data_IF_937865774825
#
_entry.id   IF_937865774825
#
_cell.length_a   1.000
_cell.length_b   1.000
_cell.length_c   1.000
_cell.angle_alpha   90.00
_cell.angle_beta   90.00
_cell.angle_gamma   90.00
#
_symmetry.space_group_name_H-M   'P 1'
#
loop_
_entity.id
_entity.type
_entity.pdbx_description
1 polymer ?
#
# COMPACT_ATOMS: atom_id res chain seq x y z
N UNK A 1 -14.08 9.42 14.14
CA UNK A 1 -14.16 9.64 13.17
C UNK A 1 -12.83 10.59 12.97
N UNK A 2 -11.76 9.63 12.43
CA UNK A 2 -10.47 9.97 12.07
C UNK A 2 -10.27 10.92 11.10
N UNK A 3 -10.34 12.25 11.18
CA UNK A 3 -10.02 13.10 9.90
C UNK A 3 -9.05 12.64 9.22
N UNK A 4 -9.59 12.45 7.79
CA UNK A 4 -9.07 12.00 6.76
C UNK A 4 -7.63 13.62 6.46
N UNK A 5 -6.95 13.71 7.04
CA UNK A 5 -5.73 14.80 7.16
C UNK A 5 -5.30 14.51 5.26
N UNK A 6 -5.70 15.35 4.55
CA UNK A 6 -5.16 15.61 3.39
C UNK A 6 -3.98 15.67 2.94
N UNK A 7 -2.95 15.13 2.62
CA UNK A 7 -2.09 15.30 1.91
C UNK A 7 -1.71 16.35 0.79
N UNK A 8 -0.81 16.88 1.25
CA UNK A 8 0.24 18.02 0.31
C UNK A 8 0.08 17.40 -1.26
N UNK A 9 -0.34 17.94 -2.27
CA UNK A 9 0.46 17.40 -3.71
C UNK A 9 1.86 17.40 -3.77
N UNK A 10 2.49 16.52 -4.35
CA UNK A 10 3.35 16.24 -4.25
C UNK A 10 4.32 16.79 -5.90
N UNK A 11 5.78 17.44 -6.05
CA UNK A 11 6.03 18.13 -7.39
C UNK A 11 5.92 17.21 -8.25
N UNK A 12 6.25 17.64 -9.36
CA UNK A 12 5.94 16.92 -10.48
C UNK A 12 7.50 15.89 -10.51
N UNK A 13 8.56 16.29 -10.48
CA UNK A 13 9.68 15.64 -10.07
C UNK A 13 9.57 14.22 -9.14
N UNK A 14 9.19 15.10 -7.99
CA UNK A 14 8.51 13.90 -6.56
C UNK A 14 7.61 12.62 -6.81
N UNK A 15 6.78 12.99 -7.89
CA UNK A 15 5.60 11.92 -8.55
C UNK A 15 6.26 11.11 -9.81
N UNK A 16 7.25 11.65 -10.80
CA UNK A 16 7.55 10.84 -11.00
C UNK A 16 8.54 9.81 -10.46
N UNK A 17 9.83 10.20 -8.82
CA UNK A 17 10.16 9.65 -7.94
C UNK A 17 9.28 8.59 -7.27
N UNK A 18 7.96 8.80 -7.47
CA UNK A 18 7.17 7.86 -6.15
C UNK A 18 6.60 7.12 -7.37
N UNK A 19 6.77 7.39 -8.64
CA UNK A 19 5.92 6.77 -9.42
C UNK A 19 6.59 5.40 -10.18
N UNK A 20 7.77 5.48 -9.81
CA UNK A 20 8.80 4.72 -10.42
C UNK A 20 8.90 3.18 -10.20
N UNK A 21 9.23 2.28 -10.85
CA UNK A 21 9.73 1.02 -10.64
C UNK A 21 10.93 0.95 -9.82
N UNK A 22 11.09 0.04 -8.83
CA UNK A 22 12.39 -0.36 -8.53
C UNK A 22 12.86 -1.34 -8.86
N UNK A 23 14.04 -1.61 -8.35
CA UNK A 23 14.72 -3.05 -8.55
C UNK A 23 14.54 -3.87 -7.78
N UNK A 24 14.84 -5.76 -8.11
CA UNK A 24 14.50 -6.66 -7.23
C UNK A 24 14.95 -6.67 -6.15
N UNK A 25 16.06 -5.87 -5.75
CA UNK A 25 16.77 -5.94 -4.40
C UNK A 25 15.98 -4.74 -3.32
N UNK A 26 14.87 -3.83 -4.04
CA UNK A 26 14.24 -2.79 -3.76
C UNK A 26 12.87 -3.17 -3.44
N UNK A 27 12.80 -4.17 -3.87
CA UNK A 27 10.93 -4.88 -3.89
C UNK A 27 10.55 -4.53 -2.02
N UNK A 28 9.61 -4.53 -2.27
CA UNK A 28 8.69 -4.77 -1.19
C UNK A 28 7.80 -6.62 -1.32
N UNK A 29 8.18 -7.04 -0.07
CA UNK A 29 7.52 -8.09 0.14
C UNK A 29 6.12 -8.40 0.30
N UNK A 30 5.29 -9.38 -0.43
CA UNK A 30 3.75 -9.51 0.40
C UNK A 30 3.80 -10.87 0.08
N UNK A 31 2.60 -11.69 1.08
CA UNK A 31 2.33 -12.62 0.82
C UNK A 31 0.91 -12.82 0.69
N UNK A 32 0.63 -14.01 -0.44
CA UNK A 32 -0.68 -14.43 -0.90
C UNK A 32 -0.77 -16.05 -0.36
N UNK A 33 -2.03 -16.16 0.42
CA UNK A 33 -1.98 -17.37 1.37
C UNK A 33 -2.90 -17.89 0.36
N UNK A 34 -3.24 -19.00 -0.20
CA UNK A 34 -4.29 -20.07 -0.68
C UNK A 34 -4.31 -21.23 -0.55
N UNK A 35 -5.53 -21.58 -0.06
CA UNK A 35 -6.11 -22.94 1.02
C UNK A 35 -5.16 -24.18 -0.45
N UNK A 36 -5.10 -23.90 -1.95
CA UNK A 36 -4.63 -25.11 -2.67
C UNK A 36 -3.17 -24.52 -2.96
N UNK A 37 -2.86 -23.91 -2.71
CA UNK A 37 -0.89 -23.79 -3.10
C UNK A 37 0.11 -23.36 -2.15
N UNK A 38 -0.60 -23.11 -0.77
CA UNK A 38 -0.10 -22.44 0.14
C UNK A 38 0.31 -21.03 0.02
N UNK A 39 1.80 -20.35 0.54
CA UNK A 39 2.10 -19.24 0.88
C UNK A 39 2.90 -19.12 -0.33
N UNK A 40 2.42 -18.18 -1.19
CA UNK A 40 3.10 -17.61 -2.58
C UNK A 40 3.65 -15.77 -2.00
N UNK A 41 4.77 -15.56 -2.01
CA UNK A 41 5.63 -14.69 -1.70
C UNK A 41 5.42 -13.44 -3.31
N UNK A 42 4.50 -12.29 -3.40
CA UNK A 42 4.30 -11.54 -4.29
C UNK A 42 5.28 -10.19 -3.95
N UNK A 43 5.80 -9.93 -5.13
CA UNK A 43 6.78 -8.65 -4.96
C UNK A 43 6.37 -7.59 -5.48
N UNK A 44 6.48 -6.44 -4.86
CA UNK A 44 5.59 -5.19 -5.01
C UNK A 44 6.99 -4.19 -5.74
N UNK A 45 6.92 -3.70 -6.53
CA UNK A 45 8.34 -3.12 -7.28
C UNK A 45 7.69 -1.51 -7.55
N UNK A 46 6.14 -1.35 -7.24
CA UNK A 46 5.88 0.41 -7.59
C UNK A 46 4.37 0.64 -6.38
N UNK A 47 4.78 1.85 -6.39
CA UNK A 47 2.94 2.42 -5.55
C UNK A 47 1.95 1.78 -6.15
N UNK A 48 1.85 1.68 -7.42
CA UNK A 48 0.98 0.96 -8.57
C UNK A 48 0.25 -0.15 -7.94
N UNK A 49 1.46 -1.02 -7.64
CA UNK A 49 1.43 -2.53 -7.41
C UNK A 49 0.83 -2.55 -5.97
N UNK A 50 1.35 -1.63 -5.14
CA UNK A 50 0.78 -1.60 -4.30
C UNK A 50 -0.74 -1.20 -3.64
N UNK A 51 -1.14 0.00 -4.40
CA UNK A 51 -2.14 0.14 -4.15
C UNK A 51 -3.13 -1.03 -4.88
N UNK A 52 -2.72 -1.61 -6.25
CA UNK A 52 -3.78 -3.03 -6.37
C UNK A 52 -3.40 -3.95 -5.82
N UNK A 53 -2.37 -4.43 -4.89
CA UNK A 53 -2.40 -5.57 -4.19
C UNK A 53 -3.52 -5.46 -2.52
N UNK A 54 -3.80 -4.23 -2.72
CA UNK A 54 -3.82 -3.82 -1.69
C UNK A 54 -5.79 -3.82 -1.79
N UNK A 55 -6.04 -2.77 -3.42
CA UNK A 55 -7.78 -3.19 -3.51
C UNK A 55 -8.59 -4.50 -3.75
N UNK A 56 -7.28 -5.57 -3.76
CA UNK A 56 -7.57 -6.87 -4.56
C UNK A 56 -8.58 -7.69 -2.85
N UNK A 57 -8.05 -6.79 -1.23
CA UNK A 57 -8.39 -6.90 -0.50
C UNK A 57 -9.76 -6.73 0.14
N UNK A 58 -9.79 -5.35 -0.66
CA UNK A 58 -11.29 -4.47 -0.25
C UNK A 58 -12.78 -5.51 -0.62
N UNK A 59 -12.84 -6.54 -1.18
CA UNK A 59 -14.03 -7.69 -1.61
C UNK A 59 -13.97 -8.77 -0.85
N UNK A 60 -12.79 -9.00 0.11
CA UNK A 60 -12.68 -10.23 0.56
C UNK A 60 -12.82 -10.48 1.92
N UNK A 61 -14.49 -10.87 2.26
CA UNK A 61 -14.49 -11.10 3.66
C UNK A 61 -13.87 -12.42 4.25
N UNK A 62 -12.63 -12.49 5.08
CA UNK A 62 -12.14 -13.52 5.32
C UNK A 62 -12.41 -14.19 6.07
N UNK A 63 -14.12 -14.52 5.31
CA UNK A 63 -14.99 -15.57 5.57
C UNK A 63 -15.94 -15.65 4.79
N UNK A 64 -16.09 -15.12 3.46
CA UNK A 64 -16.53 -15.58 2.19
C UNK A 64 -15.54 -16.80 1.73
N UNK A 65 -15.23 -17.69 1.79
CA UNK A 65 -14.74 -18.62 1.11
C UNK A 65 -15.52 -19.48 0.25
N UNK A 66 -15.57 -19.01 -0.64
CA UNK A 66 -16.89 -19.20 -1.99
C UNK A 66 -15.79 -19.43 -3.34
N UNK A 67 -14.74 -18.61 -3.65
CA UNK A 67 -14.44 -18.75 -5.39
C UNK A 67 -13.09 -18.25 -5.03
N UNK A 68 -11.92 -19.13 -4.54
CA UNK A 68 -10.72 -18.97 -4.35
C UNK A 68 -10.14 -18.33 -2.93
N UNK A 69 -10.72 -18.68 -1.85
CA UNK A 69 -10.10 -18.61 -0.65
C UNK A 69 -8.93 -18.36 -0.59
N UNK A 70 -8.46 -16.92 -0.34
CA UNK A 70 -6.67 -16.71 -0.17
C UNK A 70 -6.90 -15.17 1.16
N UNK A 71 -5.99 -15.49 1.96
CA UNK A 71 -5.48 -14.01 2.61
C UNK A 71 -4.28 -13.70 1.66
N UNK A 72 -4.25 -11.99 1.18
CA UNK A 72 -3.30 -11.77 1.32
C UNK A 72 -2.85 -10.51 2.29
N UNK A 73 -1.78 -10.80 2.27
CA UNK A 73 -0.79 -10.22 3.57
C UNK A 73 0.28 -9.09 3.63
N UNK A 74 0.69 -8.11 3.95
CA UNK A 74 2.07 -7.33 3.49
C UNK A 74 2.29 -6.63 5.51
N UNK A 75 3.50 -6.64 5.52
CA UNK A 75 3.89 -5.66 6.45
C UNK A 75 3.69 -4.50 6.61
N UNK A 76 2.86 -3.87 7.44
CA UNK A 76 2.45 -2.27 7.40
C UNK A 76 3.73 -1.47 7.75
N UNK A 77 4.49 -2.31 8.84
CA UNK A 77 5.99 -1.17 9.09
C UNK A 77 7.01 -1.53 7.95
N UNK A 78 6.79 -2.56 7.62
CA UNK A 78 8.28 -2.88 6.10
C UNK A 78 7.51 -2.02 4.97
N UNK A 79 6.01 -1.67 4.54
CA UNK A 79 5.53 -0.55 4.13
C UNK A 79 5.56 0.96 4.34
N UNK A 80 5.65 1.04 5.94
CA UNK A 80 6.28 2.33 5.53
C UNK A 80 7.90 2.58 5.71
N UNK A 81 8.48 1.78 5.99
CA UNK A 81 9.89 2.20 5.22
C UNK A 81 10.47 1.73 4.09
N UNK A 82 9.88 1.02 3.58
CA UNK A 82 10.01 1.21 1.95
C UNK A 82 9.19 2.18 1.16
N UNK A 83 7.98 2.63 2.02
CA UNK A 83 8.21 4.17 1.02
C UNK A 83 8.49 5.37 1.66
N UNK A 84 8.83 5.16 2.75
CA UNK A 84 10.15 6.54 3.47
C UNK A 84 11.42 6.38 2.71
N UNK A 85 12.12 5.09 2.30
CA UNK A 85 13.39 4.92 2.26
C UNK A 85 13.31 4.74 0.52
N UNK A 86 12.82 4.13 -0.22
CA UNK A 86 12.92 3.61 -1.76
C UNK A 86 11.65 4.22 -2.60
N UNK A 87 11.28 4.39 -1.87
CA UNK A 87 10.34 5.73 -2.56
C UNK A 87 10.19 7.18 -2.22
N UNK A 88 11.54 7.40 -1.16
CA UNK A 88 11.81 8.31 -0.66
C UNK A 88 10.43 9.04 -0.42
N UNK A 89 9.21 8.85 0.00
CA UNK A 89 8.30 9.84 0.31
C UNK A 89 7.92 9.90 1.49
N UNK A 90 8.69 10.55 2.12
CA UNK A 90 8.49 10.81 3.85
C UNK A 90 7.08 10.99 4.27
N UNK A 91 6.52 12.07 3.71
CA UNK A 91 5.41 12.73 4.05
C UNK A 91 4.36 11.85 3.93
N UNK A 92 4.02 10.54 3.24
CA UNK A 92 3.41 10.03 2.79
C UNK A 92 3.23 9.05 4.08
N UNK A 93 5.01 8.16 4.51
CA UNK A 93 5.76 7.37 5.29
C UNK A 93 5.20 8.01 6.86
N UNK A 94 4.95 9.47 7.35
CA UNK A 94 4.74 9.80 8.32
C UNK A 94 3.24 9.80 8.59
N UNK A 95 2.58 9.87 7.66
CA UNK A 95 0.48 10.12 7.62
C UNK A 95 0.64 8.76 7.61
N UNK A 96 0.89 7.77 7.18
CA UNK A 96 0.64 6.36 7.89
C UNK A 96 1.29 5.74 8.93
N UNK A 97 2.35 5.68 9.52
CA UNK A 97 3.12 6.08 10.62
C UNK A 97 1.93 6.76 11.83
N UNK A 98 1.64 7.75 11.50
CA UNK A 98 0.68 7.92 12.60
C UNK A 98 -0.64 7.76 12.79
N UNK A 99 -0.90 6.73 11.72
CA UNK A 99 -2.48 5.89 11.92
C UNK A 99 -2.28 4.61 12.23
N UNK A 100 -0.78 4.11 12.66
CA UNK A 100 -0.85 2.93 12.67
C UNK A 100 -0.93 2.83 14.48
N UNK A 101 -1.32 1.73 14.52
CA UNK A 101 -1.77 1.52 16.18
C UNK A 101 -1.43 -0.09 16.97
N UNK A 102 -0.66 -0.50 17.53
CA UNK A 102 0.28 -1.53 17.79
C UNK A 102 -0.90 -2.74 18.48
N UNK A 103 -2.00 -2.03 19.27
CA UNK A 103 -3.25 -2.68 19.44
C UNK A 103 -4.32 -3.00 18.78
N UNK A 104 -4.21 -2.37 17.60
CA UNK A 104 -5.53 -2.38 17.00
C UNK A 104 -4.91 -4.02 15.92
N UNK A 105 -6.35 -3.95 15.35
CA UNK A 105 -6.68 -5.44 14.24
C UNK A 105 -5.34 -4.63 12.90
N UNK A 106 -4.60 -5.93 11.95
CA UNK A 106 -4.51 -5.72 10.84
C UNK A 106 -5.47 -4.57 9.75
N UNK A 107 -6.79 -5.61 9.85
CA UNK A 107 -7.69 -5.18 8.94
C UNK A 107 -8.10 -3.64 9.52
N UNK A 108 -8.37 -2.85 10.58
CA UNK A 108 -8.45 -1.83 11.09
C UNK A 108 -7.27 -0.34 10.42
N UNK A 109 -6.29 -1.41 11.05
CA UNK A 109 -4.89 -0.59 10.19
C UNK A 109 -4.51 -0.27 8.93
N UNK A 110 -5.18 -1.50 7.93
CA UNK A 110 -5.13 -1.86 7.08
C UNK A 110 -5.92 -0.56 6.15
N UNK A 111 -7.33 -0.60 6.83
CA UNK A 111 -8.61 0.42 6.27
C UNK A 111 -7.94 1.79 7.08
N UNK A 112 -7.20 2.14 7.72
CA UNK A 112 -6.96 3.63 8.39
C UNK A 112 -5.59 4.09 7.54
N UNK A 113 -5.22 3.09 6.71
CA UNK A 113 -3.80 4.09 5.65
C UNK A 113 -4.53 3.61 4.47
N UNK A 114 -4.73 2.92 4.24
CA UNK A 114 -5.06 2.70 2.10
C UNK A 114 -5.94 3.85 1.60
N UNK A 115 -6.68 4.53 2.28
CA UNK A 115 -6.99 6.14 1.63
C UNK A 115 -6.03 7.02 1.74
N UNK A 116 -5.00 7.01 1.92
CA UNK A 116 -3.66 7.44 2.51
C UNK A 116 -2.98 7.37 0.97
N UNK A 117 -2.78 5.81 0.92
CA UNK A 117 -2.08 5.67 -0.46
C UNK A 117 -2.47 5.62 -1.85
N UNK A 118 -4.03 5.57 -1.54
CA UNK A 118 -4.83 6.00 -2.80
C UNK A 118 -4.88 7.57 -3.35
N UNK A 119 -5.02 8.21 -1.86
CA UNK A 119 -4.85 9.62 -2.30
C UNK A 119 -2.98 10.20 -3.14
N UNK A 120 -2.25 9.55 -2.13
CA UNK A 120 -1.02 9.62 -2.90
C UNK A 120 -1.18 9.29 -4.24
N UNK A 121 -1.24 8.15 -4.72
CA UNK A 121 -1.39 8.01 -6.21
C UNK A 121 -1.65 8.34 -6.49
N UNK A 122 -3.47 8.84 -6.64
CA UNK A 122 -3.95 9.78 -7.44
C UNK A 122 -3.35 11.30 -7.29
N UNK A 123 -2.91 11.36 -6.56
CA UNK A 123 -1.85 12.57 -6.72
C UNK A 123 -1.27 13.16 -7.39
N UNK A 124 0.18 11.87 -7.50
CA UNK A 124 0.60 11.74 -8.82
C UNK A 124 0.37 11.36 -9.66
N UNK A 125 -0.78 10.56 -10.29
CA UNK A 125 -1.45 10.80 -11.30
C UNK A 125 -1.91 12.05 -12.21
N UNK A 126 -2.41 12.61 -11.04
CA UNK A 126 -2.80 13.90 -12.03
C UNK A 126 -1.53 14.76 -12.00
N UNK A 127 -0.77 15.03 -11.51
CA UNK A 127 0.52 15.86 -11.34
C UNK A 127 1.58 15.50 -13.08
N UNK A 128 1.34 14.24 -12.71
CA UNK A 128 1.79 13.43 -14.38
C UNK A 128 1.01 13.43 -15.42
N UNK A 129 -0.11 13.99 -15.52
CA UNK A 129 -1.58 13.43 -16.59
C UNK A 129 -1.56 12.66 -16.75
N UNK A 130 -1.03 11.80 -15.96
CA UNK A 130 -1.60 10.06 -16.58
C UNK A 130 -2.70 9.28 -16.02
N UNK A 131 -3.61 9.66 -17.06
CA UNK A 131 -5.23 9.58 -16.93
C UNK A 131 -5.43 7.92 -16.83
#
# INVERSE_FOLDING_TARGET
>A
MSENKLLEKPSKEKAEEIMREVGFEERLEAVKMTSMTGDKKKSIYSLKNLVNFLEVNKGINPFETNKKGGITYIDLNETVEWIKNTLNDKKLAYGIQSRLKEDESYMNNLNSIKPLLDQRFEQCKEVLNKV
#
